data_IF_720486242447
#
_entry.id   IF_720486242447
#
_cell.length_a   1.000
_cell.length_b   1.000
_cell.length_c   1.000
_cell.angle_alpha   90.00
_cell.angle_beta   90.00
_cell.angle_gamma   90.00
#
_symmetry.space_group_name_H-M   'P 1'
#
loop_
_entity.id
_entity.type
_entity.pdbx_description
1 polymer ?
#
# COMPACT_ATOMS: atom_id res chain seq x y z
N UNK A 1 -9.87 -28.63 12.16
CA UNK A 1 -11.25 -29.49 12.66
C UNK A 1 -11.56 -29.67 13.81
N UNK A 2 -12.39 -29.26 14.34
CA UNK A 2 -13.12 -28.73 15.82
C UNK A 2 -12.77 -29.83 16.66
N UNK A 3 -12.24 -30.02 18.37
CA UNK A 3 -12.54 -30.80 18.98
C UNK A 3 -13.50 -31.61 18.95
N UNK A 4 -14.90 -31.14 18.94
CA UNK A 4 -16.04 -32.42 19.09
C UNK A 4 -15.78 -33.60 18.13
N UNK A 5 -15.35 -33.06 16.51
CA UNK A 5 -15.39 -34.02 15.47
C UNK A 5 -14.34 -35.46 15.51
N UNK A 6 -13.27 -34.99 16.21
CA UNK A 6 -11.97 -36.25 16.71
C UNK A 6 -13.00 -36.96 17.43
N UNK A 7 -13.46 -36.50 19.11
CA UNK A 7 -13.50 -37.30 19.75
C UNK A 7 -15.14 -38.40 19.09
N UNK A 8 -15.53 -37.86 18.34
CA UNK A 8 -17.10 -38.69 17.87
C UNK A 8 -16.38 -39.63 16.59
N UNK A 9 -15.41 -39.43 15.97
CA UNK A 9 -14.75 -40.30 15.27
C UNK A 9 -13.86 -41.48 15.87
N UNK A 10 -13.20 -40.89 17.08
CA UNK A 10 -12.08 -41.92 18.00
C UNK A 10 -13.87 -43.06 18.54
N UNK A 11 -14.79 -42.43 19.02
CA UNK A 11 -16.07 -43.19 19.50
C UNK A 11 -16.57 -44.45 18.28
N UNK A 12 -16.63 -43.65 17.34
CA UNK A 12 -17.13 -44.55 16.07
C UNK A 12 -16.15 -45.94 15.47
N UNK A 13 -14.95 -45.56 15.55
CA UNK A 13 -13.86 -46.23 15.43
C UNK A 13 -13.67 -47.61 16.28
N UNK A 14 -13.89 -47.40 17.80
CA UNK A 14 -13.54 -47.89 18.85
C UNK A 14 -15.03 -48.99 18.49
N UNK A 15 -16.33 -48.59 18.64
CA UNK A 15 -17.77 -49.45 18.31
C UNK A 15 -17.05 -50.24 17.54
N UNK A 16 -16.96 -50.03 16.24
CA UNK A 16 -17.03 -50.44 14.63
C UNK A 16 -15.97 -52.18 15.02
N UNK A 17 -14.55 -51.72 15.71
CA UNK A 17 -13.93 -52.89 15.74
C UNK A 17 -14.75 -53.60 17.08
N UNK A 18 -15.17 -53.37 17.76
CA UNK A 18 -16.00 -53.90 19.03
C UNK A 18 -17.23 -54.83 18.71
N UNK A 19 -17.96 -54.96 17.91
CA UNK A 19 -18.75 -55.05 16.61
C UNK A 19 -18.45 -56.24 15.58
N UNK A 20 -17.09 -55.65 14.92
CA UNK A 20 -16.49 -57.38 14.12
C UNK A 20 -16.16 -58.29 15.03
N UNK A 21 -15.15 -57.55 16.08
CA UNK A 21 -14.67 -58.79 16.73
C UNK A 21 -15.89 -59.67 17.54
N UNK A 22 -17.00 -59.06 18.14
CA UNK A 22 -17.88 -60.11 18.46
C UNK A 22 -18.74 -60.88 17.24
N UNK A 23 -18.90 -60.69 16.13
CA UNK A 23 -19.45 -61.15 15.25
C UNK A 23 -18.46 -62.35 14.88
N UNK A 24 -17.12 -62.36 14.63
CA UNK A 24 -16.12 -63.08 14.48
C UNK A 24 -15.91 -64.37 15.80
N UNK A 25 -16.19 -63.88 16.93
CA UNK A 25 -16.31 -64.74 17.74
C UNK A 25 -17.50 -65.59 18.01
N UNK A 26 -18.94 -65.31 17.53
CA UNK A 26 -20.11 -65.72 17.52
C UNK A 26 -19.98 -66.78 16.25
N UNK A 27 -19.33 -66.61 15.23
CA UNK A 27 -18.70 -67.42 14.48
C UNK A 27 -17.88 -68.68 14.71
N UNK A 28 -17.59 -68.75 15.29
CA UNK A 28 -16.38 -70.00 15.93
C UNK A 28 -17.20 -70.73 16.56
N UNK A 29 -18.13 -70.05 17.89
CA UNK A 29 -18.96 -70.86 18.46
C UNK A 29 -19.96 -71.82 17.94
N UNK A 30 -20.14 -71.31 16.97
CA UNK A 30 -21.63 -72.19 15.85
C UNK A 30 -21.20 -73.41 15.44
N UNK A 31 -19.60 -74.25 15.56
CA UNK A 31 -19.86 -75.13 15.28
C UNK A 31 -19.55 -75.57 13.18
N UNK A 32 -19.48 -74.82 12.27
CA UNK A 32 -19.88 -74.82 11.60
C UNK A 32 -19.04 -75.70 10.56
N UNK A 33 -19.41 -77.05 10.50
CA UNK A 33 -18.15 -77.74 9.41
C UNK A 33 -18.58 -77.79 8.16
N UNK A 34 -19.37 -77.53 7.47
CA UNK A 34 -19.74 -77.65 5.76
C UNK A 34 -18.88 -76.65 5.27
N UNK A 35 -18.97 -76.71 3.83
CA UNK A 35 -18.79 -75.52 2.76
C UNK A 35 -18.73 -74.18 2.88
N UNK A 36 -20.61 -73.90 3.15
CA UNK A 36 -21.17 -72.85 3.78
C UNK A 36 -20.35 -71.91 4.75
N UNK A 37 -19.65 -72.47 5.91
CA UNK A 37 -18.71 -72.19 7.28
C UNK A 37 -17.67 -71.27 6.39
N UNK A 38 -16.72 -71.71 5.91
CA UNK A 38 -16.04 -71.52 5.11
C UNK A 38 -16.00 -70.09 4.41
N UNK A 39 -17.20 -69.82 3.43
CA UNK A 39 -17.46 -68.76 3.01
C UNK A 39 -17.83 -68.03 3.96
N UNK A 40 -18.44 -67.81 4.69
CA UNK A 40 -18.37 -66.87 6.08
C UNK A 40 -17.33 -66.30 6.79
N UNK A 41 -16.32 -67.19 6.80
CA UNK A 41 -15.17 -66.73 7.86
C UNK A 41 -14.28 -66.36 6.50
N UNK A 42 -14.01 -66.64 5.66
CA UNK A 42 -13.40 -65.76 4.32
C UNK A 42 -14.07 -64.53 4.21
N UNK A 43 -15.32 -64.27 4.34
CA UNK A 43 -16.09 -62.85 3.92
C UNK A 43 -15.60 -62.25 5.69
N UNK A 44 -15.80 -62.45 6.44
CA UNK A 44 -15.29 -61.91 7.91
C UNK A 44 -13.74 -61.62 7.79
N UNK A 45 -12.66 -62.04 7.37
CA UNK A 45 -11.37 -61.82 7.26
C UNK A 45 -11.14 -61.37 6.39
N UNK A 46 -12.06 -61.07 4.96
CA UNK A 46 -12.29 -59.81 4.08
C UNK A 46 -12.76 -58.46 4.95
N UNK A 47 -13.59 -58.78 5.38
CA UNK A 47 -13.94 -57.72 5.91
C UNK A 47 -13.03 -56.79 6.87
N UNK A 48 -12.79 -57.22 7.86
CA UNK A 48 -11.45 -57.31 8.47
C UNK A 48 -10.48 -56.47 8.23
N UNK A 49 -10.21 -57.24 7.17
CA UNK A 49 -8.85 -56.59 6.54
C UNK A 49 -9.09 -55.22 5.93
N UNK A 50 -10.29 -54.82 4.82
CA UNK A 50 -10.65 -54.10 4.42
C UNK A 50 -11.06 -52.56 5.65
N UNK A 51 -11.57 -53.16 6.52
CA UNK A 51 -11.87 -52.34 7.66
C UNK A 51 -10.50 -51.96 8.55
N UNK A 52 -9.59 -52.46 8.55
CA UNK A 52 -8.07 -52.41 8.89
C UNK A 52 -7.18 -51.17 7.88
N UNK A 53 -7.37 -51.66 6.35
CA UNK A 53 -7.07 -50.68 5.56
C UNK A 53 -7.60 -49.09 5.83
N UNK A 54 -8.58 -49.44 5.66
CA UNK A 54 -9.19 -47.99 6.15
C UNK A 54 -8.94 -46.82 6.92
N UNK A 55 -9.25 -47.79 8.26
CA UNK A 55 -8.69 -47.30 9.48
C UNK A 55 -7.24 -46.93 9.30
N UNK A 56 -6.05 -47.28 9.09
CA UNK A 56 -4.87 -46.96 8.98
C UNK A 56 -4.68 -45.90 7.96
N UNK A 57 -5.25 -45.82 6.80
CA UNK A 57 -5.43 -44.89 6.03
C UNK A 57 -6.27 -43.70 6.54
N UNK A 58 -7.13 -43.43 7.36
CA UNK A 58 -7.83 -42.31 8.15
C UNK A 58 -6.89 -42.05 9.12
N UNK A 59 -6.10 -43.14 9.97
CA UNK A 59 -5.05 -42.54 10.76
C UNK A 59 -4.06 -41.62 10.24
N UNK A 60 -3.69 -42.14 8.84
CA UNK A 60 -2.63 -41.47 8.28
C UNK A 60 -3.10 -40.19 7.83
N UNK A 61 -4.04 -39.99 7.54
CA UNK A 61 -4.44 -38.49 6.98
C UNK A 61 -4.52 -37.48 7.90
N UNK A 62 -5.43 -38.12 8.99
CA UNK A 62 -5.66 -37.45 10.48
C UNK A 62 -4.28 -36.63 10.70
N UNK A 63 -3.11 -37.79 11.13
CA UNK A 63 -1.92 -37.46 11.27
C UNK A 63 -0.92 -36.39 10.59
N UNK A 64 -1.35 -36.81 9.08
CA UNK A 64 -0.98 -35.81 8.51
C UNK A 64 -0.98 -34.35 8.18
N UNK A 65 -2.51 -34.30 8.40
CA UNK A 65 -3.33 -32.84 8.29
C UNK A 65 -2.87 -32.42 9.77
N UNK A 66 -3.00 -32.87 10.94
CA UNK A 66 -2.26 -32.19 11.81
C UNK A 66 -0.77 -32.00 11.93
N UNK A 67 0.20 -32.52 11.54
CA UNK A 67 1.49 -32.34 11.05
C UNK A 67 1.70 -31.06 9.72
N UNK A 68 0.51 -31.00 8.90
CA UNK A 68 0.85 -29.93 8.08
C UNK A 68 0.11 -28.48 8.83
N UNK A 69 -0.80 -28.72 9.58
CA UNK A 69 -1.48 -27.55 10.65
C UNK A 69 -0.27 -27.31 11.23
N UNK A 70 0.66 -27.85 12.23
CA UNK A 70 1.39 -27.60 13.23
C UNK A 70 2.82 -26.66 12.15
N UNK A 71 2.60 -27.58 11.08
CA UNK A 71 3.96 -26.46 10.13
C UNK A 71 3.59 -25.15 9.39
N UNK A 72 2.10 -24.95 9.32
CA UNK A 72 1.47 -23.55 8.80
C UNK A 72 1.65 -22.95 10.00
N UNK A 73 1.17 -23.38 11.22
CA UNK A 73 0.99 -22.71 12.33
C UNK A 73 2.52 -22.12 13.07
N UNK A 74 3.60 -22.59 12.78
CA UNK A 74 4.60 -22.31 13.22
C UNK A 74 5.50 -21.33 11.98
N UNK A 75 5.02 -21.23 10.54
CA UNK A 75 5.05 -20.82 9.83
C UNK A 75 4.51 -19.20 10.09
N UNK A 76 3.51 -19.27 10.66
CA UNK A 76 2.71 -17.68 10.94
C UNK A 76 3.25 -17.59 11.78
N UNK A 77 3.78 -18.14 12.82
CA UNK A 77 4.36 -17.78 14.21
C UNK A 77 5.86 -16.62 13.30
N UNK A 78 6.22 -17.17 12.90
CA UNK A 78 7.77 -16.86 12.33
C UNK A 78 7.51 -15.77 11.64
N UNK A 79 6.49 -15.95 10.43
CA UNK A 79 5.72 -14.71 10.22
C UNK A 79 5.71 -13.21 10.70
N UNK A 80 5.24 -13.38 11.74
CA UNK A 80 4.34 -12.65 12.49
C UNK A 80 5.56 -12.38 13.60
N UNK A 81 6.46 -12.45 13.77
CA UNK A 81 7.84 -12.24 14.84
C UNK A 81 9.05 -11.46 13.40
N UNK A 82 8.69 -11.34 12.67
CA UNK A 82 9.78 -11.13 11.22
C UNK A 82 8.72 -9.50 11.47
N UNK A 83 7.60 -10.10 11.56
CA UNK A 83 7.05 -8.81 10.86
C UNK A 83 6.95 -7.66 12.31
N UNK A 84 6.92 -8.24 13.85
CA UNK A 84 6.87 -7.53 14.97
C UNK A 84 8.49 -6.83 14.69
N UNK A 85 9.45 -7.51 14.32
CA UNK A 85 10.96 -7.22 14.70
C UNK A 85 10.89 -5.99 13.33
N UNK A 86 9.87 -5.97 11.85
CA UNK A 86 10.05 -5.16 10.85
C UNK A 86 9.36 -4.01 11.44
N UNK A 87 8.45 -3.80 12.18
CA UNK A 87 7.98 -2.61 12.48
C UNK A 87 8.81 -2.12 13.52
N UNK A 88 9.24 -2.54 14.63
CA UNK A 88 10.19 -1.83 15.77
C UNK A 88 11.51 -1.13 14.86
N UNK A 89 11.82 -1.96 13.53
CA UNK A 89 13.04 -1.12 13.27
C UNK A 89 12.66 -0.06 12.42
N UNK A 90 11.16 0.03 12.01
CA UNK A 90 10.44 1.22 10.95
C UNK A 90 10.47 2.18 11.79
N UNK A 91 9.75 1.97 13.42
CA UNK A 91 9.51 2.56 14.06
C UNK A 91 10.77 3.59 14.79
N UNK A 92 12.03 2.65 15.09
CA UNK A 92 13.39 3.62 15.36
C UNK A 92 13.50 4.38 14.46
N UNK A 93 13.94 3.90 13.15
CA UNK A 93 14.10 4.99 12.10
C UNK A 93 13.26 6.01 11.95
N UNK A 94 12.11 6.07 12.47
CA UNK A 94 11.11 7.30 12.22
C UNK A 94 11.35 8.15 13.32
N UNK A 95 11.69 7.54 14.57
CA UNK A 95 11.86 8.48 15.66
C UNK A 95 13.30 9.20 15.40
N UNK A 96 13.95 8.77 14.79
CA UNK A 96 15.79 9.46 14.48
C UNK A 96 15.56 10.56 13.31
N UNK A 97 14.80 9.86 12.58
CA UNK A 97 14.00 11.10 12.15
C UNK A 97 13.12 11.73 12.31
N UNK A 98 12.61 11.69 13.21
CA UNK A 98 12.03 12.49 13.32
C UNK A 98 12.33 13.53 14.43
N UNK A 99 13.64 12.96 15.45
CA UNK A 99 14.27 13.79 16.33
C UNK A 99 15.93 14.62 15.69
N UNK A 100 16.28 14.35 14.47
CA UNK A 100 16.90 14.92 14.16
C UNK A 100 16.60 16.03 13.58
N UNK A 101 17.49 17.43 13.96
CA UNK A 101 17.40 18.80 13.94
C UNK A 101 17.57 18.97 12.29
N UNK A 102 17.06 20.42 11.78
CA UNK A 102 17.02 20.31 10.15
C UNK A 102 18.32 20.99 9.92
N UNK A 103 19.30 20.20 9.00
CA UNK A 103 20.53 20.48 9.42
C UNK A 103 20.62 20.99 7.75
N UNK A 104 19.97 21.21 7.09
CA UNK A 104 19.77 21.79 5.19
C UNK A 104 18.52 22.61 5.09
N UNK A 105 18.92 23.39 3.97
CA UNK A 105 17.66 23.92 3.28
C UNK A 105 17.68 23.18 1.99
N UNK A 106 16.35 23.41 1.27
CA UNK A 106 16.19 22.95 0.37
C UNK A 106 15.16 23.88 -0.66
N UNK A 107 15.05 23.86 -2.12
CA UNK A 107 14.74 24.21 -2.89
C UNK A 107 13.48 23.66 -3.50
N UNK A 108 12.19 23.42 -3.87
CA UNK A 108 11.01 22.17 -4.49
C UNK A 108 11.18 23.03 -5.73
N UNK A 109 11.12 22.13 -6.91
CA UNK A 109 10.12 22.44 -8.08
C UNK A 109 9.39 21.00 -8.71
N UNK A 110 7.91 21.28 -7.71
CA UNK A 110 6.67 20.03 -7.87
C UNK A 110 6.44 20.06 -8.93
N UNK A 111 6.02 19.22 -9.87
CA UNK A 111 5.73 18.72 -11.41
C UNK A 111 4.80 17.85 -11.23
N UNK A 112 3.38 18.37 -11.25
CA UNK A 112 2.08 17.04 -11.76
C UNK A 112 2.05 17.51 -12.73
N UNK A 113 1.92 15.67 -13.25
CA UNK A 113 1.40 15.84 -14.76
C UNK A 113 0.24 14.88 -14.91
N UNK A 114 -0.69 15.58 -15.29
CA UNK A 114 -2.17 15.06 -15.30
C UNK A 114 -1.99 14.42 -16.89
N UNK A 115 -1.86 13.09 -16.79
CA UNK A 115 -2.26 12.47 -18.04
C UNK A 115 -3.73 12.14 -18.68
N UNK A 116 -4.01 11.97 -19.82
CA UNK A 116 -5.16 11.96 -20.55
C UNK A 116 -5.98 10.30 -20.01
N UNK A 117 -4.92 9.58 -19.16
CA UNK A 117 -4.96 8.12 -18.75
C UNK A 117 -4.38 8.12 -17.70
N UNK A 118 -4.87 7.04 -16.32
CA UNK A 118 -3.66 6.54 -15.57
C UNK A 118 -1.90 6.65 -15.63
N UNK A 119 -1.97 6.25 -16.81
CA UNK A 119 -0.24 5.83 -17.81
C UNK A 119 0.38 6.94 -17.93
N UNK A 120 -0.31 8.23 -18.17
CA UNK A 120 0.12 9.42 -18.63
C UNK A 120 0.30 10.31 -17.25
N UNK A 121 -0.13 9.47 -16.16
CA UNK A 121 0.29 10.74 -14.78
C UNK A 121 1.75 10.67 -13.81
N UNK A 122 1.91 11.65 -13.86
CA UNK A 122 3.45 11.59 -13.21
C UNK A 122 3.68 12.52 -12.33
N UNK A 123 4.09 12.79 -11.36
CA UNK A 123 4.73 13.64 -10.31
C UNK A 123 6.36 13.38 -10.15
N UNK A 124 6.76 14.57 -10.25
CA UNK A 124 8.58 14.98 -10.58
C UNK A 124 8.39 15.86 -9.27
N UNK A 125 9.69 15.46 -8.25
CA UNK A 125 10.05 16.32 -7.11
C UNK A 125 11.45 16.63 -7.91
N UNK A 126 12.12 17.96 -8.34
CA UNK A 126 12.98 18.39 -8.56
C UNK A 126 13.84 19.30 -7.22
N UNK A 127 14.79 18.90 -6.68
CA UNK A 127 14.43 19.51 -5.28
C UNK A 127 16.24 19.94 -5.54
N UNK A 128 16.69 21.25 -4.79
CA UNK A 128 18.27 21.54 -4.56
C UNK A 128 17.93 21.98 -3.28
N UNK A 129 19.31 20.71 -2.44
CA UNK A 129 19.27 20.98 -1.08
C UNK A 129 20.62 21.47 -0.69
N UNK A 130 21.14 22.82 -0.06
CA UNK A 130 22.01 23.34 0.77
C UNK A 130 21.90 22.59 2.20
N UNK A 131 22.93 21.88 2.45
CA UNK A 131 23.27 21.12 3.21
C UNK A 131 23.95 22.49 4.49
N UNK A 132 23.72 22.16 5.90
CA UNK A 132 24.43 22.56 6.67
C UNK A 132 25.75 22.50 7.00
N UNK A 133 25.96 21.17 7.80
CA UNK A 133 27.18 20.03 7.79
C UNK A 133 27.20 19.35 6.76
N UNK A 134 26.10 18.20 6.93
CA UNK A 134 26.42 17.03 6.03
C UNK A 134 25.02 16.78 6.01
N UNK A 135 24.32 16.08 5.29
CA UNK A 135 23.18 15.08 4.79
C UNK A 135 23.17 13.73 4.00
N UNK A 136 22.78 13.00 5.02
CA UNK A 136 22.55 11.86 4.82
C UNK A 136 21.61 11.15 4.50
N UNK A 137 20.61 11.59 4.57
CA UNK A 137 18.86 11.47 4.71
C UNK A 137 17.86 12.33 4.87
N UNK A 138 17.34 11.74 3.93
CA UNK A 138 15.86 12.71 3.76
C UNK A 138 14.76 11.88 3.68
N UNK A 139 13.26 12.27 4.37
CA UNK A 139 11.98 11.47 4.24
C UNK A 139 11.00 12.29 3.20
N UNK A 140 10.60 11.71 2.55
CA UNK A 140 9.09 12.48 1.72
C UNK A 140 8.16 11.42 1.97
N UNK A 141 7.12 11.91 1.37
CA UNK A 141 5.77 11.36 1.57
C UNK A 141 4.94 11.84 -0.06
N UNK A 142 5.29 10.32 -1.16
CA UNK A 142 4.64 10.33 -1.99
C UNK A 142 3.22 11.01 -2.06
N UNK A 143 2.91 11.82 -3.19
CA UNK A 143 1.77 12.43 -3.41
C UNK A 143 0.77 10.84 -4.09
N UNK A 144 -0.21 10.12 -3.28
CA UNK A 144 -0.87 8.79 -3.71
C UNK A 144 -2.35 9.29 -3.79
N UNK A 145 -2.93 8.21 -4.13
CA UNK A 145 -4.63 7.65 -4.11
C UNK A 145 -5.11 7.79 -2.85
N UNK A 146 -5.69 8.73 -1.95
CA UNK A 146 -6.39 8.09 -0.72
C UNK A 146 -7.85 6.86 -0.88
N UNK A 147 -7.45 5.98 -1.21
CA UNK A 147 -8.09 4.68 -1.42
C UNK A 147 -8.51 3.86 0.23
N UNK A 148 -8.35 4.72 1.10
CA UNK A 148 -8.82 4.56 2.69
C UNK A 148 -7.66 3.38 2.99
N UNK A 149 -7.99 2.16 2.94
CA UNK A 149 -7.53 0.91 3.35
C UNK A 149 -6.16 0.39 2.31
N UNK A 150 -6.26 0.37 1.36
CA UNK A 150 -4.71 -0.33 0.26
C UNK A 150 -3.57 0.24 0.53
N UNK A 151 -2.76 -0.31 1.11
CA UNK A 151 -1.30 -0.09 1.41
C UNK A 151 -0.94 -0.08 -0.09
N UNK A 152 -0.08 1.25 -0.87
CA UNK A 152 0.99 1.41 -1.83
C UNK A 152 2.05 0.78 -2.00
N UNK A 153 2.65 0.44 -2.60
CA UNK A 153 3.84 -0.26 -2.47
C UNK A 153 4.91 0.72 -3.49
N UNK A 154 6.11 0.88 -3.48
CA UNK A 154 6.97 1.97 -3.97
C UNK A 154 6.89 1.25 -5.65
N UNK A 155 7.26 -0.28 -5.59
CA UNK A 155 7.46 -0.53 -7.11
C UNK A 155 5.84 -0.22 -7.73
N UNK A 156 4.84 -0.47 -6.74
CA UNK A 156 3.54 0.39 -8.10
C UNK A 156 3.22 1.84 -8.68
N UNK A 157 3.95 2.56 -7.73
CA UNK A 157 3.92 3.87 -8.39
C UNK A 157 5.62 3.96 -8.99
N UNK A 158 6.23 3.15 -9.35
CA UNK A 158 7.66 3.50 -10.14
C UNK A 158 8.42 4.33 -9.49
N UNK A 159 8.13 4.24 -8.64
CA UNK A 159 9.02 5.35 -7.25
C UNK A 159 10.64 5.38 -7.67
N UNK A 160 11.35 6.44 -8.27
CA UNK A 160 12.45 6.56 -8.38
C UNK A 160 13.30 7.68 -8.11
N UNK A 161 14.23 7.73 -7.52
CA UNK A 161 15.09 9.00 -6.88
C UNK A 161 16.50 8.90 -6.89
N UNK A 162 16.92 9.88 -7.73
CA UNK A 162 18.33 10.09 -8.40
C UNK A 162 19.00 11.72 -8.48
N UNK A 163 20.41 11.37 -7.89
CA UNK A 163 21.11 12.20 -7.73
C UNK A 163 21.64 13.18 -9.69
N UNK A 164 21.00 14.28 -9.66
CA UNK A 164 22.03 15.15 -10.65
C UNK A 164 23.01 15.85 -10.74
N UNK A 165 24.21 15.40 -11.43
CA UNK A 165 25.06 15.69 -11.38
C UNK A 165 26.38 15.82 -10.76
N UNK A 166 26.21 15.18 -9.43
CA UNK A 166 27.02 14.84 -8.55
C UNK A 166 27.31 12.97 -8.07
N UNK A 167 28.62 12.44 -7.91
CA UNK A 167 28.97 11.84 -7.53
C UNK A 167 28.43 11.17 -6.16
N UNK A 168 27.68 9.47 -6.24
CA UNK A 168 26.28 8.98 -4.94
C UNK A 168 25.50 8.45 -5.77
N UNK A 169 24.89 7.86 -4.44
CA UNK A 169 23.80 7.27 -5.04
C UNK A 169 22.57 7.81 -4.06
N UNK A 170 21.08 7.34 -4.59
CA UNK A 170 20.29 7.19 -3.42
C UNK A 170 19.54 6.21 -3.07
N UNK A 171 19.62 5.47 -1.99
CA UNK A 171 18.63 4.45 -1.33
C UNK A 171 17.45 4.54 -1.10
N UNK A 172 16.32 3.97 -1.97
CA UNK A 172 14.90 4.51 -1.66
C UNK A 172 14.47 3.32 -0.37
N UNK A 173 13.48 3.09 0.95
CA UNK A 173 13.55 2.56 1.55
C UNK A 173 12.22 3.13 2.10
N UNK A 174 10.99 1.62 1.78
CA UNK A 174 10.02 2.09 2.60
C UNK A 174 9.36 2.07 3.72
N UNK A 175 8.96 3.45 4.32
CA UNK A 175 8.86 3.78 5.61
C UNK A 175 7.00 3.78 5.58
N UNK A 176 6.30 2.68 6.13
CA UNK A 176 4.98 2.60 6.01
C UNK A 176 4.31 2.98 7.46
N UNK A 177 3.43 4.17 7.27
CA UNK A 177 3.04 4.47 8.80
C UNK A 177 1.25 4.66 8.43
N UNK A 178 0.35 4.06 8.81
CA UNK A 178 -0.93 4.58 8.63
C UNK A 178 -1.47 4.71 7.51
N UNK A 179 -1.35 3.85 6.86
CA UNK A 179 -1.48 3.75 4.98
C UNK A 179 -1.00 4.51 4.59
N UNK A 180 -0.46 4.93 4.94
CA UNK A 180 0.51 6.19 3.90
C UNK A 180 1.91 6.15 3.60
N UNK A 181 2.19 6.05 2.18
CA UNK A 181 3.68 5.60 1.56
C UNK A 181 4.78 6.45 2.60
N UNK A 182 5.51 6.42 2.98
CA UNK A 182 6.88 7.33 3.78
C UNK A 182 7.75 6.36 2.92
N UNK A 183 8.87 7.51 2.34
CA UNK A 183 10.05 7.11 1.48
C UNK A 183 11.16 7.67 2.56
N UNK A 184 12.08 6.46 2.70
CA UNK A 184 13.51 6.99 3.81
C UNK A 184 14.59 7.30 2.39
N UNK A 185 15.24 7.89 2.23
CA UNK A 185 15.98 8.17 1.20
C UNK A 185 17.83 8.18 1.79
N UNK A 186 18.38 7.09 1.90
CA UNK A 186 19.52 7.63 1.97
C UNK A 186 20.69 7.81 1.18
N UNK A 187 21.49 8.58 1.39
CA UNK A 187 22.50 9.34 0.24
C UNK A 187 23.85 8.72 0.83
N UNK A 188 24.91 8.19 -0.35
CA UNK A 188 26.01 7.64 -0.35
C UNK A 188 26.51 7.85 -1.42
N UNK A 189 27.69 8.83 -0.85
CA UNK A 189 28.14 9.20 0.53
C UNK A 189 27.31 10.21 0.77
N UNK A 190 27.67 10.66 1.95
CA UNK A 190 26.62 11.56 2.42
C UNK A 190 27.02 13.21 2.12
N UNK A 191 26.13 14.21 1.52
CA UNK A 191 26.52 14.80 0.54
C UNK A 191 26.93 16.34 1.72
N UNK A 192 27.96 17.17 1.46
CA UNK A 192 28.10 18.17 2.05
C UNK A 192 28.17 19.45 0.94
N UNK A 193 28.24 19.51 0.51
CA UNK A 193 27.74 20.75 -0.52
C UNK A 193 26.89 20.99 -1.30
N UNK A 194 25.88 22.06 -1.92
CA UNK A 194 24.88 22.04 -2.37
C UNK A 194 24.86 20.70 -3.41
N UNK A 195 23.62 20.11 -3.71
CA UNK A 195 23.33 19.59 -4.69
C UNK A 195 21.57 19.09 -4.89
N UNK A 196 21.28 18.77 -6.32
CA UNK A 196 20.40 18.44 -6.95
C UNK A 196 19.85 17.16 -7.06
N UNK A 197 18.88 16.40 -6.47
CA UNK A 197 18.15 15.40 -6.91
C UNK A 197 16.64 15.41 -7.25
N UNK A 198 16.48 14.39 -8.29
CA UNK A 198 15.08 14.33 -8.38
C UNK A 198 14.44 12.90 -8.13
N UNK A 199 13.26 13.28 -7.75
CA UNK A 199 12.04 12.08 -7.42
C UNK A 199 10.87 11.71 -8.42
N UNK A 200 11.10 10.78 -8.94
CA UNK A 200 10.05 10.44 -10.19
C UNK A 200 8.65 9.19 -9.29
N UNK A 201 7.34 9.34 -9.77
CA UNK A 201 6.70 8.22 -9.37
C UNK A 201 5.51 8.53 -10.33
N UNK A 202 4.58 7.50 -10.38
CA UNK A 202 3.19 7.65 -11.23
C UNK A 202 2.06 7.14 -10.07
N UNK A 203 1.52 8.15 -9.48
CA UNK A 203 0.22 7.89 -8.92
C UNK A 203 -0.95 7.26 -8.97
N UNK A 204 -1.36 5.96 -9.88
CA UNK A 204 -2.43 5.51 -10.74
C UNK A 204 -3.55 6.01 -9.52
N UNK A 205 -4.95 6.34 -10.81
CA UNK A 205 -5.51 6.75 -9.81
C UNK A 205 -6.28 8.13 -9.60
N UNK A 206 -4.95 8.74 -9.00
CA UNK A 206 -5.01 10.14 -8.39
C UNK A 206 -5.92 11.18 -8.84
N UNK A 207 -5.68 11.32 -10.28
CA UNK A 207 -6.67 11.87 -11.01
C UNK A 207 -7.70 11.87 -11.79
N UNK A 208 -8.48 10.25 -11.18
CA UNK A 208 -9.08 9.53 -11.95
C UNK A 208 -10.75 10.70 -11.51
N UNK A 209 -11.06 11.22 -10.44
CA UNK A 209 -11.75 12.04 -9.82
C UNK A 209 -11.73 13.53 -10.80
N UNK A 210 -11.03 14.17 -11.26
CA UNK A 210 -10.85 14.93 -12.15
C UNK A 210 -11.36 14.87 -13.71
N UNK A 211 -10.34 13.68 -14.15
CA UNK A 211 -10.75 13.09 -15.51
C UNK A 211 -12.23 12.85 -16.00
N UNK A 212 -12.91 12.52 -14.64
CA UNK A 212 -14.72 11.66 -14.51
C UNK A 212 -15.59 12.76 -14.08
N UNK A 213 -15.21 13.66 -13.41
CA UNK A 213 -15.96 15.15 -12.59
C UNK A 213 -15.68 16.56 -13.67
N UNK A 214 -14.31 16.62 -13.73
CA UNK A 214 -13.83 17.78 -14.49
C UNK A 214 -13.30 18.76 -12.88
N UNK A 215 -13.24 18.13 -11.75
CA UNK A 215 -12.55 18.84 -10.68
C UNK A 215 -11.99 17.96 -9.91
N UNK A 216 -10.84 18.07 -9.30
CA UNK A 216 -10.53 17.23 -8.08
C UNK A 216 -9.72 18.53 -7.02
N UNK A 217 -9.20 18.23 -6.05
CA UNK A 217 -7.87 18.59 -5.45
C UNK A 217 -6.99 17.94 -4.91
N UNK A 218 -5.71 19.09 -4.73
CA UNK A 218 -4.50 18.41 -4.58
C UNK A 218 -4.38 18.71 -3.46
N UNK A 219 -3.78 17.91 -1.69
CA UNK A 219 -3.28 18.60 -0.93
C UNK A 219 -2.16 17.97 -1.07
N UNK A 220 -1.25 19.04 -0.56
CA UNK A 220 0.12 18.51 -0.20
C UNK A 220 1.00 19.39 0.79
N UNK A 221 1.54 18.44 1.98
CA UNK A 221 2.43 19.42 3.02
C UNK A 221 3.58 18.51 2.99
N UNK A 222 4.45 19.67 2.65
CA UNK A 222 6.02 19.33 3.74
C UNK A 222 6.22 19.21 4.86
N UNK A 223 5.66 17.85 5.98
CA UNK A 223 6.25 18.05 6.83
C UNK A 223 7.61 17.58 7.38
N UNK A 224 8.29 18.81 7.05
CA UNK A 224 9.31 19.08 7.83
C UNK A 224 9.07 19.40 9.43
N UNK A 225 9.84 18.97 10.06
CA UNK A 225 9.99 19.61 11.38
C UNK A 225 10.69 21.24 11.13
N UNK A 226 10.12 22.04 11.46
CA UNK A 226 10.30 23.41 11.75
C UNK A 226 11.50 23.44 12.56
N UNK A 227 12.78 24.21 11.86
CA UNK A 227 14.05 24.62 12.71
C UNK A 227 13.77 24.41 14.14
N UNK A 228 14.57 24.92 14.77
CA UNK A 228 14.42 25.02 16.05
C UNK A 228 14.50 26.97 16.26
N UNK A 229 14.21 27.70 15.28
CA UNK A 229 14.02 29.09 15.37
C UNK A 229 12.25 28.95 14.82
N UNK A 230 11.67 27.98 14.11
CA UNK A 230 10.23 27.98 13.97
C UNK A 230 9.89 28.46 12.20
N UNK A 231 11.22 28.24 11.38
CA UNK A 231 11.68 28.73 10.13
C UNK A 231 11.34 27.08 9.12
N UNK A 232 10.97 27.26 8.06
CA UNK A 232 11.03 26.29 7.01
C UNK A 232 12.33 25.95 6.62
N UNK A 233 11.90 24.56 6.23
CA UNK A 233 13.44 23.54 5.87
C UNK A 233 12.94 24.34 3.99
N UNK A 234 12.19 24.56 3.39
CA UNK A 234 12.01 24.97 1.82
C UNK A 234 11.91 26.53 1.63
N UNK A 235 12.84 26.60 1.28
CA UNK A 235 13.42 28.05 0.43
C UNK A 235 12.65 28.68 -0.33
N UNK A 236 12.38 27.70 -1.22
CA UNK A 236 11.14 28.34 -2.13
C UNK A 236 10.79 27.29 -2.49
N UNK A 237 9.02 27.32 -3.33
CA UNK A 237 8.46 26.12 -3.87
C UNK A 237 7.59 26.40 -5.23
N UNK A 238 8.05 25.96 -6.21
CA UNK A 238 7.26 25.78 -7.15
C UNK A 238 6.88 24.66 -7.53
N UNK A 239 4.91 25.51 -8.05
CA UNK A 239 4.38 23.56 -8.18
C UNK A 239 3.88 24.17 -9.80
N UNK A 240 4.07 23.14 -10.66
CA UNK A 240 4.05 23.17 -12.30
C UNK A 240 2.80 21.98 -12.68
N UNK A 241 1.59 22.59 -12.68
CA UNK A 241 0.49 21.62 -13.25
C UNK A 241 0.35 21.85 -14.43
N UNK A 242 0.82 20.35 -15.17
CA UNK A 242 0.45 20.16 -16.26
C UNK A 242 -0.41 19.48 -16.84
N UNK A 243 -1.62 19.98 -17.69
CA UNK A 243 -2.41 19.24 -18.24
C UNK A 243 -2.12 18.69 -19.24
N UNK A 244 -3.15 17.67 -20.69
CA UNK A 244 -3.01 17.84 -21.60
C UNK A 244 -3.57 17.95 -22.40
N UNK A 245 -3.65 18.67 -23.55
CA UNK A 245 -4.09 19.47 -24.60
C UNK A 245 -5.04 19.10 -24.79
N UNK A 246 -6.36 20.02 -25.42
CA UNK A 246 -7.21 19.08 -26.06
C UNK A 246 -7.73 20.33 -27.11
N UNK A 247 -7.81 20.24 -28.40
CA UNK A 247 -8.27 21.61 -29.01
C UNK A 247 -9.91 21.53 -29.09
N UNK A 248 -9.94 23.37 -28.90
CA UNK A 248 -11.09 23.99 -28.46
C UNK A 248 -11.47 23.72 -27.16
N UNK A 249 -11.14 23.04 -26.39
CA UNK A 249 -11.36 23.36 -24.93
C UNK A 249 -10.42 24.88 -24.51
N UNK A 250 -11.03 25.03 -23.52
CA UNK A 250 -10.94 26.35 -22.20
C UNK A 250 -9.68 25.79 -21.52
N UNK A 251 -8.80 26.68 -21.31
CA UNK A 251 -7.43 26.08 -20.09
C UNK A 251 -8.01 25.58 -19.30
N UNK A 252 -6.97 24.74 -18.67
CA UNK A 252 -7.35 24.67 -17.07
C UNK A 252 -7.29 25.81 -16.15
N UNK A 253 -8.23 25.33 -14.64
CA UNK A 253 -8.56 26.69 -13.91
C UNK A 253 -7.49 25.67 -12.90
N UNK A 254 -6.11 26.16 -12.10
CA UNK A 254 -5.86 25.99 -10.92
C UNK A 254 -6.04 26.91 -10.16
N UNK A 255 -6.68 26.50 -8.62
CA UNK A 255 -6.68 27.62 -7.56
C UNK A 255 -6.42 27.33 -5.83
N UNK A 256 -5.64 28.42 -5.55
CA UNK A 256 -5.10 27.84 -4.06
C UNK A 256 -6.62 28.38 -3.02
N UNK A 257 -6.82 27.26 -2.07
CA UNK A 257 -7.77 27.62 -1.63
C UNK A 257 -7.57 28.95 0.10
N UNK A 258 -6.17 28.59 0.37
CA UNK A 258 -5.70 29.77 1.42
C UNK A 258 -4.77 30.82 0.42
N UNK A 259 -4.44 30.91 -0.39
CA UNK A 259 -3.46 32.26 -1.12
C UNK A 259 -2.53 32.49 -0.34
N UNK A 260 -1.10 31.53 -0.31
CA UNK A 260 -0.29 31.52 -0.10
C UNK A 260 0.61 32.29 -0.83
N UNK A 261 0.62 31.63 -1.99
CA UNK A 261 1.49 32.10 -3.62
C UNK A 261 0.50 32.87 -4.30
N UNK A 262 1.59 33.06 -5.66
CA UNK A 262 1.42 33.60 -6.39
C UNK A 262 1.11 32.40 -8.27
N UNK A 263 -0.28 32.33 -8.77
CA UNK A 263 -0.43 32.08 -10.07
C UNK A 263 0.27 32.50 -10.93
N UNK A 264 0.37 31.98 -12.14
CA UNK A 264 0.98 32.32 -13.71
C UNK A 264 -0.42 32.14 -13.86
N UNK A 265 -0.34 32.88 -15.32
CA UNK A 265 -1.25 32.30 -16.71
C UNK A 265 -1.33 31.09 -17.16
N UNK A 266 -2.43 30.33 -17.10
CA UNK A 266 -2.27 29.31 -18.05
C UNK A 266 -2.07 29.74 -19.32
N UNK A 267 -0.66 28.87 -19.53
CA UNK A 267 0.07 28.56 -21.30
C UNK A 267 0.13 27.39 -21.38
N UNK A 268 0.20 27.84 -22.82
CA UNK A 268 0.34 26.39 -23.43
C UNK A 268 1.48 26.18 -23.86
N UNK A 269 2.15 24.42 -23.58
CA UNK A 269 3.63 23.98 -23.46
C UNK A 269 3.67 24.19 -25.20
N UNK A 270 5.22 24.29 -25.39
CA UNK A 270 6.07 24.20 -26.24
C UNK A 270 5.13 23.12 -26.92
N UNK A 271 4.69 23.66 -28.54
CA UNK A 271 4.01 22.17 -29.58
C UNK A 271 2.79 21.75 -29.21
N UNK A 272 2.21 22.87 -28.47
CA UNK A 272 0.82 22.44 -27.89
C UNK A 272 0.72 21.02 -27.12
N UNK A 273 1.73 20.30 -26.71
CA UNK A 273 1.54 19.14 -26.02
C UNK A 273 0.65 19.36 -24.65
N UNK A 274 0.24 20.37 -24.02
CA UNK A 274 -0.55 20.63 -22.73
C UNK A 274 -0.57 21.59 -22.80
N UNK A 275 -1.02 22.16 -21.57
CA UNK A 275 -1.29 23.28 -20.66
C UNK A 275 -0.51 23.04 -19.23
N UNK A 276 0.24 24.54 -19.33
CA UNK A 276 1.07 24.96 -18.17
C UNK A 276 0.46 25.86 -17.14
N UNK A 277 0.42 25.59 -16.01
CA UNK A 277 -0.32 26.10 -14.74
C UNK A 277 1.30 26.05 -13.49
N UNK A 278 1.63 27.20 -13.53
CA UNK A 278 2.55 27.45 -12.57
C UNK A 278 1.98 28.64 -11.69
N UNK A 279 2.62 27.92 -10.31
CA UNK A 279 2.77 28.46 -8.75
C UNK A 279 3.30 28.73 -8.33
N UNK A 280 3.42 29.68 -7.53
CA UNK A 280 4.81 29.97 -6.63
C UNK A 280 4.67 30.58 -5.10
N UNK A 281 5.61 29.45 -4.37
CA UNK A 281 5.56 30.57 -2.83
C UNK A 281 7.26 30.61 -2.56
N UNK A 282 6.89 31.97 -2.49
CA UNK A 282 8.47 32.53 -2.19
C UNK A 282 9.19 32.38 -0.58
N UNK A 283 8.63 32.09 0.18
CA UNK A 283 8.44 32.15 1.59
C UNK A 283 8.05 31.14 2.51
N UNK A 284 7.99 29.33 2.07
CA UNK A 284 7.06 28.55 2.23
C UNK A 284 7.53 28.21 3.87
N UNK A 285 6.59 27.99 4.79
CA UNK A 285 6.57 27.92 6.05
C UNK A 285 6.21 26.74 6.72
N UNK A 286 6.60 25.65 6.11
CA UNK A 286 6.26 24.27 6.31
C UNK A 286 4.27 24.17 6.06
N UNK A 287 3.82 24.89 5.32
CA UNK A 287 2.20 25.41 5.30
C UNK A 287 1.60 23.74 4.70
N UNK A 288 0.47 23.44 4.64
CA UNK A 288 -0.45 22.68 4.17
C UNK A 288 -0.82 23.60 3.18
N UNK A 289 -0.92 23.06 1.85
CA UNK A 289 -0.99 23.68 0.50
C UNK A 289 -1.91 22.86 -0.18
N UNK A 290 -3.34 23.57 -0.43
CA UNK A 290 -4.45 23.01 -1.10
C UNK A 290 -4.69 23.86 -2.42
N UNK A 291 -5.07 22.89 -3.34
CA UNK A 291 -5.23 23.38 -4.30
C UNK A 291 -6.44 22.63 -5.30
N UNK A 292 -7.23 23.49 -5.34
CA UNK A 292 -8.28 22.81 -6.55
C UNK A 292 -8.09 23.02 -8.16
N UNK A 293 -8.05 21.77 -8.76
CA UNK A 293 -7.88 21.09 -9.92
C UNK A 293 -9.58 21.72 -10.60
N UNK A 294 -9.30 22.39 -11.67
CA UNK A 294 -10.67 22.36 -12.87
C UNK A 294 -10.35 22.09 -14.22
N UNK A 295 -10.96 21.11 -14.88
CA UNK A 295 -10.67 21.62 -16.07
C UNK A 295 -11.84 20.77 -16.94
N UNK A 296 -12.09 21.24 -18.32
CA UNK A 296 -13.80 21.03 -18.94
C UNK A 296 -14.34 19.60 -18.62
N UNK A 297 -14.81 18.85 -18.70
CA UNK A 297 -15.13 17.31 -18.25
C UNK A 297 -15.20 17.03 -19.83
N UNK A 298 -14.65 15.66 -19.99
CA UNK A 298 -14.58 15.01 -21.49
C UNK A 298 -16.07 14.57 -21.31
N UNK A 299 -17.08 15.24 -22.42
CA UNK A 299 -18.28 15.15 -22.52
C UNK A 299 -18.11 14.00 -23.65
N UNK A 300 -18.14 12.39 -23.77
CA UNK A 300 -18.14 11.30 -24.07
C UNK A 300 -19.87 11.51 -24.74
N UNK A 301 -20.32 11.81 -25.48
CA UNK A 301 -21.35 11.84 -26.22
C UNK A 301 -22.57 11.47 -25.43
N UNK A 302 -23.01 11.32 -24.43
CA UNK A 302 -23.65 11.34 -23.84
C UNK A 302 -24.33 12.19 -22.69
N UNK A 303 -25.41 13.24 -22.93
CA UNK A 303 -26.34 13.85 -21.85
C UNK A 303 -26.10 14.47 -21.09
N UNK A 304 -26.37 15.48 -20.64
CA UNK A 304 -26.99 16.36 -19.81
C UNK A 304 -25.86 16.77 -18.91
N UNK A 305 -25.50 18.28 -19.01
CA UNK A 305 -24.92 19.71 -18.23
C UNK A 305 -25.66 19.48 -17.18
N UNK A 306 -24.98 18.09 -16.12
CA UNK A 306 -25.41 18.74 -14.60
C UNK A 306 -24.65 19.54 -13.59
N UNK A 307 -25.25 20.87 -13.08
CA UNK A 307 -25.02 21.36 -12.44
C UNK A 307 -23.45 21.08 -11.46
N UNK A 308 -23.00 21.81 -11.35
CA UNK A 308 -21.74 21.50 -10.52
C UNK A 308 -22.27 21.04 -8.46
N UNK A 309 -21.84 19.72 -8.65
CA UNK A 309 -22.12 19.28 -7.36
C UNK A 309 -22.07 19.86 -5.80
N UNK A 310 -22.21 20.09 -4.79
CA UNK A 310 -21.47 20.37 -3.65
C UNK A 310 -20.70 19.32 -3.28
N UNK A 311 -19.42 19.44 -2.87
CA UNK A 311 -18.04 18.44 -2.38
C UNK A 311 -19.04 17.83 -1.34
N UNK A 312 -19.06 16.45 -1.58
CA UNK A 312 -19.49 15.50 -0.33
C UNK A 312 -18.72 15.57 0.51
N UNK A 313 -19.78 16.08 1.65
CA UNK A 313 -18.75 16.41 3.32
C UNK A 313 -18.82 14.76 3.82
N UNK A 314 -18.42 13.86 2.90
CA UNK A 314 -18.09 12.59 3.33
C UNK A 314 -15.72 13.02 3.75
N UNK A 315 -15.72 13.44 2.59
CA UNK A 315 -14.26 13.35 2.31
C UNK A 315 -13.56 14.70 3.39
N UNK A 316 -14.68 15.83 4.02
CA UNK A 316 -14.55 16.72 5.24
C UNK A 316 -14.43 15.31 6.88
N UNK A 317 -15.12 14.91 6.73
CA UNK A 317 -14.73 14.14 8.13
C UNK A 317 -13.64 13.06 8.25
N UNK A 318 -12.92 12.76 7.43
CA UNK A 318 -11.56 11.87 7.63
C UNK A 318 -10.74 13.10 8.17
N UNK A 319 -10.56 14.18 7.55
CA UNK A 319 -9.42 14.64 8.07
C UNK A 319 -9.17 15.51 9.18
N UNK A 320 -10.53 15.99 9.88
CA UNK A 320 -11.27 16.32 11.39
C UNK A 320 -10.63 15.51 12.21
N UNK A 321 -10.59 13.93 12.10
CA UNK A 321 -10.38 12.87 13.22
C UNK A 321 -8.59 12.68 12.72
N UNK A 322 -8.07 13.21 12.13
CA UNK A 322 -6.54 13.40 12.22
C UNK A 322 -6.06 14.42 13.36
N UNK A 323 -6.84 15.51 13.37
CA UNK A 323 -6.23 16.04 14.37
C UNK A 323 -6.60 16.82 15.86
N UNK A 324 -7.68 15.77 16.26
CA UNK A 324 -8.10 15.09 17.33
C UNK A 324 -7.18 14.27 18.20
N UNK A 325 -6.22 13.65 17.50
CA UNK A 325 -5.24 12.50 18.64
C UNK A 325 -3.39 13.39 18.54
N UNK A 326 -3.74 14.53 18.90
CA UNK A 326 -2.78 15.36 19.90
C UNK A 326 -2.97 15.96 21.17
#
# INVERSE_FOLDING_TARGET
MTKPRRTILRAFLNYTVAVVGSAAGVAQLAGFSGGVGRWILTAVAVSCLLFLVVRFTLLYYVRRDEQLQAEADKANQRAAAIEVGHQRYVNAIDRIIDQEGLIYRESLVLTVTIGADDAGDKIEECRTTTPGPRVTQRAIRPIVSDDGDRFVRLEEIEFEANLTGSAGSITALPLTRNHQPRVWLVFDPGLTAPFDWVVTYRPAGLWAPLRRHGFDHLVWTDRLPADSNGGSVLSDLLVKFVFPYADGKPPPVVTELRSFGEFQQARPLDGKSGWLVEWRDREPAGRRYEWRLAQTPRIDGSGAATAMPAVPAQRRRFWSRLIRNR
#
